data_IF_527555250581
#
_entry.id   IF_527555250581
#
_cell.length_a   1.000
_cell.length_b   1.000
_cell.length_c   1.000
_cell.angle_alpha   90.00
_cell.angle_beta   90.00
_cell.angle_gamma   90.00
#
_symmetry.space_group_name_H-M   'P 1'
#
loop_
_entity.id
_entity.type
_entity.pdbx_description
1 polymer ?
#
# COMPACT_ATOMS: atom_id res chain seq x y z
N UNK A 1 13.73 -16.03 -9.31
CA UNK A 1 13.82 -15.62 -7.87
C UNK A 1 13.00 -17.01 -7.22
N UNK A 2 13.48 -17.33 -5.84
CA UNK A 2 12.89 -18.02 -5.37
C UNK A 2 11.86 -17.22 -4.41
N UNK A 3 10.45 -18.24 -4.23
CA UNK A 3 9.04 -17.23 -3.37
C UNK A 3 10.02 -16.65 -2.49
N UNK A 4 9.48 -15.34 -2.10
CA UNK A 4 9.55 -14.66 -1.23
C UNK A 4 8.81 -14.82 0.33
N UNK A 5 8.83 -16.10 0.76
CA UNK A 5 7.46 -16.24 1.60
C UNK A 5 7.52 -15.76 2.66
N UNK A 6 8.42 -15.12 3.47
CA UNK A 6 8.45 -14.06 4.64
C UNK A 6 8.11 -12.76 3.95
N UNK A 7 8.14 -12.05 2.78
CA UNK A 7 7.24 -11.01 2.52
C UNK A 7 6.09 -10.86 2.34
N UNK A 8 5.86 -12.55 1.50
CA UNK A 8 4.50 -13.01 1.67
C UNK A 8 3.51 -12.52 2.58
N UNK A 9 4.09 -13.24 3.56
CA UNK A 9 3.87 -12.97 5.01
C UNK A 9 3.36 -11.91 5.71
N UNK A 10 4.97 -10.87 5.77
CA UNK A 10 4.63 -9.63 5.81
C UNK A 10 3.40 -9.24 5.10
N UNK A 11 3.25 -9.58 3.83
CA UNK A 11 1.87 -8.02 3.42
C UNK A 11 0.46 -8.65 4.12
N UNK A 12 0.45 -9.96 4.96
CA UNK A 12 -0.66 -10.26 5.44
C UNK A 12 -0.44 -9.40 6.72
N UNK A 13 0.70 -9.48 7.39
CA UNK A 13 0.02 -8.46 9.08
C UNK A 13 0.15 -7.05 8.60
N UNK A 14 0.61 -6.59 7.21
CA UNK A 14 0.74 -5.11 7.29
C UNK A 14 -0.95 -4.92 7.19
N UNK A 15 -1.30 -6.25 6.25
CA UNK A 15 -3.10 -5.52 5.57
C UNK A 15 -3.99 -5.29 6.68
N UNK A 16 -3.82 -6.11 7.25
CA UNK A 16 -4.57 -6.46 9.23
C UNK A 16 -4.18 -5.55 10.22
N UNK A 17 -3.13 -4.57 10.00
CA UNK A 17 -2.36 -4.02 10.73
C UNK A 17 -3.08 -2.52 10.67
N UNK A 18 -2.93 -1.86 9.38
CA UNK A 18 -3.79 -1.29 8.72
C UNK A 18 -5.20 -1.32 8.59
N UNK A 19 -6.11 -2.35 8.44
CA UNK A 19 -7.21 -2.92 8.95
C UNK A 19 -7.47 -2.31 10.22
N UNK A 20 -6.71 -2.57 11.25
CA UNK A 20 -7.06 -2.83 12.83
C UNK A 20 -6.42 -0.65 12.85
N UNK A 21 -5.75 -0.50 12.43
CA UNK A 21 -5.86 1.06 12.40
C UNK A 21 -6.80 1.96 11.89
N UNK A 22 -7.41 1.70 11.02
CA UNK A 22 -8.92 2.71 10.83
C UNK A 22 -10.18 2.16 11.70
N UNK A 23 -9.88 0.98 12.41
CA UNK A 23 -10.75 0.58 13.07
C UNK A 23 -10.59 0.90 15.00
N UNK A 24 -9.49 1.39 15.13
CA UNK A 24 -8.83 1.61 16.40
C UNK A 24 -9.56 2.98 16.98
N UNK A 25 -9.62 4.07 16.02
CA UNK A 25 -10.23 5.28 16.38
C UNK A 25 -11.75 5.29 16.99
N UNK A 26 -12.22 4.22 16.76
CA UNK A 26 -13.88 4.28 17.57
C UNK A 26 -13.92 3.55 18.68
N UNK A 27 -12.85 2.67 19.05
CA UNK A 27 -13.09 1.96 20.39
C UNK A 27 -12.94 3.21 21.41
N UNK A 28 -14.09 2.79 21.95
CA UNK A 28 -14.17 3.41 23.43
C UNK A 28 -12.86 2.80 24.72
N UNK A 29 -11.99 2.82 24.24
CA UNK A 29 -11.15 2.32 25.53
C UNK A 29 -9.92 3.78 25.45
N UNK A 30 -9.25 3.58 26.78
CA UNK A 30 -8.12 4.19 27.35
C UNK A 30 -6.87 4.39 25.72
N UNK A 31 -6.61 6.02 25.75
CA UNK A 31 -5.41 6.24 24.75
C UNK A 31 -4.14 4.88 24.64
N UNK A 32 -4.16 4.46 25.42
CA UNK A 32 -2.63 3.60 25.94
C UNK A 32 -3.45 2.27 25.18
N UNK A 33 -4.26 1.71 25.62
CA UNK A 33 -4.60 0.82 24.85
C UNK A 33 -4.97 0.71 22.90
N UNK A 34 -5.11 2.01 22.51
CA UNK A 34 -5.59 2.03 21.09
C UNK A 34 -4.54 2.69 20.16
N UNK A 35 -3.49 3.53 21.17
CA UNK A 35 -2.32 4.53 20.26
C UNK A 35 -1.34 3.00 19.85
N UNK A 36 -1.10 1.65 19.82
CA UNK A 36 -0.22 0.99 19.70
C UNK A 36 -0.75 0.37 17.92
N UNK A 37 -1.73 0.82 17.64
CA UNK A 37 -2.95 0.51 16.70
C UNK A 37 -2.60 2.13 15.73
N UNK A 38 -2.33 2.64 15.74
CA UNK A 38 -2.77 3.86 15.31
C UNK A 38 -1.95 4.34 14.13
N UNK A 39 -0.81 3.54 14.13
CA UNK A 39 0.48 3.49 13.02
C UNK A 39 0.26 3.14 11.64
N UNK A 40 -0.88 3.05 11.41
CA UNK A 40 -1.26 1.98 9.68
C UNK A 40 -0.57 2.68 9.07
N UNK A 41 0.29 4.03 9.03
CA UNK A 41 0.88 4.74 7.60
C UNK A 41 2.41 4.15 7.97
N UNK A 42 3.13 3.73 8.96
CA UNK A 42 3.94 2.78 8.97
C UNK A 42 4.11 1.67 7.98
N UNK A 43 3.14 1.12 7.99
CA UNK A 43 2.53 -0.24 7.56
C UNK A 43 2.39 0.09 5.95
N UNK A 44 1.60 1.04 5.44
CA UNK A 44 1.61 1.60 4.14
C UNK A 44 3.01 2.14 3.78
N UNK A 45 3.70 2.34 4.62
CA UNK A 45 5.43 3.28 4.13
C UNK A 45 6.36 1.67 3.81
N UNK A 46 6.03 0.88 4.49
CA UNK A 46 6.62 -0.64 4.10
C UNK A 46 5.79 -1.55 2.92
N UNK A 47 4.67 -0.97 2.50
CA UNK A 47 4.09 -1.34 1.18
C UNK A 47 4.68 -0.77 0.13
N UNK A 48 5.02 0.19 0.01
CA UNK A 48 5.97 1.59 -0.84
C UNK A 48 7.23 0.53 -1.16
N UNK A 49 8.03 0.27 0.06
CA UNK A 49 9.36 -0.43 -0.29
C UNK A 49 9.16 -1.80 -0.92
N UNK A 50 7.84 -2.55 -0.41
CA UNK A 50 7.46 -3.86 -1.58
C UNK A 50 7.51 -3.74 -2.73
N UNK A 51 6.84 -2.55 -2.68
CA UNK A 51 6.50 -2.09 -4.51
C UNK A 51 7.79 -2.06 -5.32
N UNK A 52 8.58 -0.85 -4.32
CA UNK A 52 9.87 -0.80 -5.27
C UNK A 52 10.58 -2.30 -5.56
N UNK A 53 10.76 -3.12 -4.58
CA UNK A 53 11.25 -4.41 -4.88
C UNK A 53 10.58 -5.39 -5.69
N UNK A 54 9.60 -5.26 -5.81
CA UNK A 54 8.46 -6.14 -6.71
C UNK A 54 8.84 -5.45 -8.27
N UNK A 55 8.95 -4.31 -8.28
CA UNK A 55 8.72 -3.63 -9.62
C UNK A 55 9.53 -3.81 -10.63
N UNK A 56 11.13 -3.73 -9.70
CA UNK A 56 12.21 -3.78 -10.66
C UNK A 56 11.86 -5.56 -10.79
N UNK A 57 11.96 -6.42 -9.95
CA UNK A 57 12.12 -8.12 -10.51
C UNK A 57 11.19 -8.32 -11.33
N UNK A 58 9.70 -7.30 -11.84
CA UNK A 58 8.77 -7.74 -12.48
C UNK A 58 9.18 -7.03 -13.89
N UNK A 59 9.95 -6.37 -14.14
CA UNK A 59 10.93 -5.54 -15.75
C UNK A 59 11.11 -6.70 -16.29
N UNK A 60 12.50 -7.23 -15.38
CA UNK A 60 13.07 -8.51 -15.81
C UNK A 60 12.08 -9.50 -16.89
N UNK A 61 11.04 -10.09 -16.03
CA UNK A 61 10.19 -11.03 -16.17
C UNK A 61 9.37 -10.60 -17.57
N UNK A 62 9.12 -9.49 -17.92
CA UNK A 62 8.56 -8.84 -18.69
C UNK A 62 9.41 -8.29 -20.71
N UNK A 63 10.65 -8.81 -19.70
CA UNK A 63 11.84 -8.23 -20.71
C UNK A 63 12.41 -6.83 -21.51
N UNK A 64 12.39 -6.10 -20.16
CA UNK A 64 12.14 -4.50 -20.27
C UNK A 64 11.09 -3.88 -21.36
N UNK A 65 9.77 -4.33 -21.31
CA UNK A 65 8.67 -3.79 -22.29
C UNK A 65 8.02 -3.00 -21.28
N UNK A 66 7.49 -2.26 -21.62
CA UNK A 66 6.18 -0.96 -20.75
C UNK A 66 4.85 -1.13 -20.74
N UNK A 67 4.19 -1.61 -22.02
CA UNK A 67 3.19 -2.25 -22.65
C UNK A 67 2.76 -3.25 -21.96
N UNK A 68 3.40 -4.51 -21.91
CA UNK A 68 3.07 -5.80 -21.09
C UNK A 68 3.20 -5.08 -19.47
N UNK A 69 4.29 -4.68 -19.15
CA UNK A 69 4.53 -4.50 -17.86
C UNK A 69 3.40 -3.76 -17.06
N UNK A 70 2.73 -2.44 -17.78
CA UNK A 70 1.60 -1.45 -17.84
C UNK A 70 0.46 -2.17 -17.38
N UNK A 71 -0.02 -2.96 -18.29
CA UNK A 71 -1.16 -3.93 -18.55
C UNK A 71 -1.29 -4.92 -17.27
N UNK A 72 0.50 -5.56 -16.79
CA UNK A 72 -0.04 -6.26 -16.05
C UNK A 72 -0.63 -5.42 -14.43
N UNK A 73 0.11 -4.47 -14.72
CA UNK A 73 -0.43 -3.67 -13.28
C UNK A 73 -1.75 -2.60 -13.09
N UNK A 74 -2.51 -2.99 -14.51
CA UNK A 74 -3.89 -2.37 -14.66
C UNK A 74 -4.66 -3.78 -14.26
N UNK A 75 -4.63 -4.52 -14.72
CA UNK A 75 -5.28 -5.81 -14.13
C UNK A 75 -4.54 -6.23 -13.21
N UNK A 76 -4.00 -5.77 -12.22
CA UNK A 76 -3.92 -6.46 -10.64
C UNK A 76 -4.52 -5.02 -9.82
N UNK A 77 -4.55 -3.78 -10.56
CA UNK A 77 -5.26 -2.42 -9.74
C UNK A 77 -6.31 -2.45 -9.90
N UNK A 78 -7.03 -2.30 -10.66
CA UNK A 78 -8.24 -1.66 -11.23
C UNK A 78 -9.29 -2.31 -11.13
N UNK A 79 -9.41 -3.99 -11.02
CA UNK A 79 -10.88 -4.24 -11.04
C UNK A 79 -11.06 -4.40 -10.09
N UNK A 80 -10.73 -4.95 -8.95
CA UNK A 80 -11.32 -4.55 -7.65
C UNK A 80 -11.15 -3.64 -7.25
N UNK A 81 -10.10 -1.99 -7.23
CA UNK A 81 -10.44 -0.87 -7.24
C UNK A 81 -11.71 -0.32 -7.37
N UNK A 82 -12.20 -0.23 -8.60
CA UNK A 82 -13.25 -0.10 -9.53
C UNK A 82 -14.36 -0.65 -8.71
N UNK A 83 -14.49 -1.66 -8.15
CA UNK A 83 -15.56 -2.27 -7.26
C UNK A 83 -15.99 -1.82 -5.94
N UNK A 84 -14.71 -1.65 -5.51
CA UNK A 84 -15.04 -1.25 -3.85
C UNK A 84 -14.95 0.48 -4.48
N UNK A 85 -14.46 1.52 -5.11
CA UNK A 85 -14.76 3.00 -5.16
C UNK A 85 -16.08 2.91 -5.39
N UNK A 86 -16.90 2.13 -6.43
CA UNK A 86 -18.56 2.32 -6.77
C UNK A 86 -18.82 1.99 -5.01
N UNK A 87 -18.66 0.91 -4.46
CA UNK A 87 -19.29 0.82 -3.44
C UNK A 87 -19.26 2.15 -2.42
N UNK A 88 -17.67 2.41 -2.18
CA UNK A 88 -17.39 4.01 -1.23
C UNK A 88 -18.14 4.86 -1.89
N UNK A 89 -18.53 5.54 -3.35
CA UNK A 89 -19.32 6.43 -3.80
C UNK A 89 -20.73 5.93 -3.27
N UNK A 90 -21.45 4.84 -3.57
CA UNK A 90 -22.46 4.64 -2.65
C UNK A 90 -22.73 5.01 -1.42
N UNK A 91 -21.99 4.70 -0.30
CA UNK A 91 -22.03 4.60 1.28
C UNK A 91 -21.56 6.39 1.54
N UNK A 92 -20.70 6.66 0.41
CA UNK A 92 -20.10 8.48 1.44
C UNK A 92 -21.11 9.08 1.55
N UNK A 93 -22.54 9.05 1.12
CA UNK A 93 -23.71 10.05 1.58
C UNK A 93 -24.38 9.45 3.05
N UNK A 94 -23.87 8.18 3.51
CA UNK A 94 -24.47 7.78 4.81
C UNK A 94 -23.67 8.43 6.04
N UNK A 95 -24.54 9.17 6.74
CA UNK A 95 -23.90 9.99 8.08
C UNK A 95 -23.81 9.00 9.02
N UNK A 96 -22.54 9.04 9.50
CA UNK A 96 -21.84 7.88 10.29
C UNK A 96 -23.12 7.87 11.65
N UNK A 97 -23.78 8.57 12.46
CA UNK A 97 -24.58 8.71 13.28
C UNK A 97 -23.25 9.05 14.41
N UNK A 98 -22.06 9.94 14.35
CA UNK A 98 -21.84 10.48 15.59
C UNK A 98 -21.80 11.03 17.16
N UNK A 99 -23.83 11.45 16.48
CA UNK A 99 -24.49 11.43 17.72
C UNK A 99 -24.44 10.73 18.43
N UNK A 100 -24.68 9.63 18.41
CA UNK A 100 -24.96 7.98 18.41
C UNK A 100 -23.32 7.39 19.18
N UNK A 101 -22.43 8.02 18.81
CA UNK A 101 -21.10 7.61 19.66
C UNK A 101 -20.32 8.84 20.35
N UNK A 102 -21.29 9.75 21.64
CA UNK A 102 -20.55 10.68 22.23
C UNK A 102 -19.00 10.17 22.82
N UNK A 103 -18.62 9.07 22.80
CA UNK A 103 -16.98 8.41 23.43
C UNK A 103 -16.16 9.44 21.85
N UNK A 104 -16.76 9.65 20.91
CA UNK A 104 -15.99 10.36 19.88
C UNK A 104 -16.03 12.15 19.71
N UNK A 105 -14.64 12.10 20.19
CA UNK A 105 -14.63 14.13 20.45
C UNK A 105 -14.77 14.66 18.88
N UNK A 106 -15.20 15.64 18.99
CA UNK A 106 -14.87 16.36 17.94
C UNK A 106 -13.24 16.55 16.92
N UNK A 107 -12.22 16.03 18.02
CA UNK A 107 -11.02 16.17 17.61
C UNK A 107 -10.63 15.09 17.03
N UNK A 108 -11.61 13.79 17.18
CA UNK A 108 -10.83 12.75 16.67
C UNK A 108 -10.38 12.25 15.47
N UNK A 109 -9.26 11.55 15.23
CA UNK A 109 -9.09 11.08 13.75
C UNK A 109 -10.00 10.29 13.45
N UNK A 110 -11.00 9.79 14.25
CA UNK A 110 -12.08 9.32 13.52
C UNK A 110 -12.46 9.86 12.97
N UNK A 111 -12.60 11.08 12.90
CA UNK A 111 -13.70 12.19 12.19
C UNK A 111 -13.19 12.59 11.03
N UNK A 112 -11.67 12.71 10.67
CA UNK A 112 -10.58 12.39 9.73
C UNK A 112 -10.70 11.78 8.66
N UNK A 113 -10.80 10.46 9.04
CA UNK A 113 -10.87 9.00 8.43
C UNK A 113 -12.07 8.82 7.73
N UNK A 114 -13.46 9.23 8.45
CA UNK A 114 -14.61 9.21 7.71
C UNK A 114 -15.55 10.79 7.61
N UNK A 115 -15.10 11.50 6.93
CA UNK A 115 -15.83 12.41 6.70
C UNK A 115 -17.28 12.27 6.20
N UNK A 116 -18.20 13.12 6.63
CA UNK A 116 -19.42 13.12 6.33
C UNK A 116 -19.83 13.72 5.13
N UNK A 117 -20.63 13.49 4.01
CA UNK A 117 -20.93 14.10 2.79
C UNK A 117 -20.49 14.04 1.88
N UNK A 118 -20.51 14.35 0.55
CA UNK A 118 -20.01 13.99 -0.63
C UNK A 118 -19.24 15.89 -0.91
N UNK A 119 -17.93 15.16 -1.23
CA UNK A 119 -17.12 16.42 -1.41
C UNK A 119 -17.89 17.40 -2.75
N UNK A 120 -17.53 19.12 -2.13
CA UNK A 120 -17.71 19.75 -2.87
C UNK A 120 -17.85 20.02 -4.05
N UNK A 121 -16.43 19.09 -4.80
CA UNK A 121 -16.31 19.22 -6.38
C UNK A 121 -16.16 17.18 -6.32
N UNK A 122 -17.16 16.53 -6.30
CA UNK A 122 -17.68 15.67 -6.51
C UNK A 122 -17.20 15.03 -7.58
N UNK A 123 -17.40 15.33 -8.79
CA UNK A 123 -17.40 15.31 -9.87
C UNK A 123 -15.94 15.03 -10.63
N UNK A 124 -15.12 15.70 -10.39
CA UNK A 124 -13.87 16.02 -10.26
C UNK A 124 -12.96 14.96 -9.46
N UNK A 125 -13.40 14.87 -8.19
CA UNK A 125 -12.67 14.20 -7.34
C UNK A 125 -13.08 12.79 -8.06
N UNK A 126 -13.82 12.07 -8.70
CA UNK A 126 -14.35 11.28 -9.07
C UNK A 126 -13.47 11.10 -10.05
N UNK A 127 -13.27 12.03 -10.79
CA UNK A 127 -12.51 11.69 -12.19
C UNK A 127 -11.05 11.68 -12.13
N UNK A 128 -10.65 12.37 -10.67
CA UNK A 128 -9.16 12.12 -10.21
C UNK A 128 -8.63 10.77 -10.11
N UNK A 129 -10.16 10.32 -9.08
CA UNK A 129 -9.52 8.72 -7.85
C UNK A 129 -9.91 7.61 -9.81
N UNK A 130 -10.58 7.79 -10.30
CA UNK A 130 -10.35 6.81 -11.62
C UNK A 130 -9.14 6.84 -12.54
N UNK A 131 -8.71 7.84 -12.83
CA UNK A 131 -7.50 8.59 -13.35
C UNK A 131 -5.78 8.37 -12.73
N UNK A 132 -6.70 7.98 -11.28
CA UNK A 132 -5.11 8.03 -9.93
C UNK A 132 -4.58 9.17 -9.80
N UNK A 133 -4.63 10.25 -10.70
CA UNK A 133 -4.44 11.53 -10.51
C UNK A 133 -4.62 12.25 -8.99
N UNK A 134 -5.44 11.71 -8.25
CA UNK A 134 -5.99 12.19 -7.08
C UNK A 134 -4.56 12.53 -6.08
N UNK A 135 -3.26 11.87 -6.24
CA UNK A 135 -2.22 12.41 -5.57
C UNK A 135 -1.23 13.38 -5.72
N UNK A 136 -1.70 13.72 -6.97
CA UNK A 136 -0.79 14.61 -7.52
C UNK A 136 -1.00 16.29 -7.30
N UNK A 137 -2.19 16.68 -6.81
CA UNK A 137 -2.40 17.94 -6.62
C UNK A 137 -1.75 18.47 -5.07
N UNK A 138 -1.23 19.63 -5.13
CA UNK A 138 -1.29 20.76 -3.73
C UNK A 138 -2.76 20.86 -2.87
N UNK A 139 -2.49 20.49 -1.30
CA UNK A 139 -3.36 20.47 -0.87
C UNK A 139 -3.94 21.75 -0.80
N UNK A 140 -3.57 22.45 -0.98
CA UNK A 140 -3.89 24.50 -0.99
C UNK A 140 -4.82 24.53 -2.81
N UNK A 141 -4.56 23.59 -3.30
CA UNK A 141 -5.35 23.86 -4.78
C UNK A 141 -6.39 22.68 -5.02
N UNK A 142 -5.97 21.34 -4.30
CA UNK A 142 -7.62 20.85 -4.39
C UNK A 142 -7.29 20.38 -2.64
N UNK A 143 -7.94 20.53 -1.83
CA UNK A 143 -8.15 20.20 -0.28
C UNK A 143 -8.67 18.74 -0.27
N UNK A 144 -8.04 18.30 0.33
CA UNK A 144 -7.86 16.67 0.66
C UNK A 144 -8.37 15.85 -0.46
N UNK A 145 -8.37 16.10 -1.92
CA UNK A 145 -8.73 15.14 -2.89
C UNK A 145 -8.67 13.71 -2.79
N UNK A 146 -7.00 13.40 -2.23
CA UNK A 146 -6.39 12.04 -2.38
C UNK A 146 -7.24 11.42 -1.05
N UNK A 147 -8.07 11.55 -0.39
CA UNK A 147 -8.88 10.87 0.95
C UNK A 147 -10.77 10.88 0.13
N UNK A 148 -10.49 11.44 -0.40
CA UNK A 148 -12.00 11.50 -1.41
C UNK A 148 -12.67 10.24 -2.00
N UNK A 149 -13.69 10.04 -1.29
CA UNK A 149 -14.81 8.48 -1.60
C UNK A 149 -13.92 7.88 -0.63
N UNK A 150 -13.04 6.92 -0.95
CA UNK A 150 -12.04 5.88 -0.80
C UNK A 150 -11.03 6.63 -0.33
N UNK A 151 -10.58 6.63 1.43
CA UNK A 151 -9.18 7.35 1.59
C UNK A 151 -7.83 6.55 1.57
N UNK A 152 -8.57 4.59 1.93
CA UNK A 152 -6.96 3.92 0.91
C UNK A 152 -6.36 4.24 0.03
N UNK A 153 -7.25 5.32 -0.81
CA UNK A 153 -7.01 4.88 -2.65
C UNK A 153 -5.80 5.48 -2.95
N UNK A 154 -5.16 6.57 -1.67
CA UNK A 154 -4.43 7.82 -2.43
C UNK A 154 -2.98 7.06 -1.73
N UNK A 155 -2.84 5.51 -1.78
CA UNK A 155 -1.28 4.76 -1.75
C UNK A 155 -1.52 4.22 -3.28
N UNK A 156 -2.83 3.84 -3.95
CA UNK A 156 -2.75 3.09 -5.15
C UNK A 156 -2.81 4.47 -6.27
N UNK A 157 -2.44 5.68 -5.85
CA UNK A 157 -2.43 6.59 -6.71
C UNK A 157 -0.26 7.03 -6.50
N UNK A 158 0.13 7.09 -5.48
CA UNK A 158 1.14 7.11 -5.37
C UNK A 158 2.14 6.03 -6.11
N UNK A 159 1.43 4.57 -5.85
CA UNK A 159 2.07 3.77 -6.84
C UNK A 159 1.64 3.71 -7.92
N UNK A 160 0.55 4.31 -8.53
CA UNK A 160 0.55 4.44 -10.18
C UNK A 160 1.62 5.18 -10.58
N UNK A 161 2.06 6.12 -9.84
CA UNK A 161 2.64 7.60 -10.29
C UNK A 161 3.98 6.95 -10.05
N UNK A 162 4.43 5.82 -9.84
CA UNK A 162 5.73 4.90 -9.32
C UNK A 162 5.91 4.06 -10.43
N UNK A 163 4.71 3.11 -10.64
CA UNK A 163 4.92 2.57 -11.83
C UNK A 163 5.17 3.05 -13.31
N UNK A 164 4.49 4.43 -13.47
CA UNK A 164 4.71 5.48 -14.70
C UNK A 164 5.95 5.70 -14.84
N UNK A 165 6.56 6.09 -13.83
CA UNK A 165 7.68 6.51 -13.93
C UNK A 165 8.99 5.74 -14.09
N UNK A 166 8.83 4.61 -13.37
CA UNK A 166 9.37 3.19 -13.36
C UNK A 166 9.53 3.30 -14.82
N UNK A 167 8.33 2.73 -15.54
CA UNK A 167 8.21 2.17 -16.65
C UNK A 167 8.52 3.40 -17.85
N UNK A 168 9.03 4.19 -17.85
CA UNK A 168 9.91 5.35 -18.67
C UNK A 168 11.34 4.98 -18.51
N UNK A 169 11.67 5.02 -16.70
CA UNK A 169 12.92 5.22 -16.70
C UNK A 169 14.02 4.31 -16.83
N UNK A 170 13.52 2.65 -16.14
CA UNK A 170 14.45 1.75 -16.17
C UNK A 170 14.58 1.14 -17.14
N UNK A 171 15.93 0.61 -17.07
CA UNK A 171 16.61 0.45 -18.22
C UNK A 171 18.13 -0.44 -17.75
N UNK A 172 17.75 -1.69 -18.71
CA UNK A 172 18.65 -2.90 -18.45
C UNK A 172 20.43 -2.13 -18.08
N UNK A 173 20.80 -2.69 -16.81
CA UNK A 173 22.57 -2.05 -16.52
C UNK A 173 22.40 -0.95 -16.03
N UNK A 174 21.33 -0.24 -15.64
CA UNK A 174 21.15 1.12 -14.96
C UNK A 174 20.33 1.49 -13.77
N UNK A 175 19.96 0.10 -13.37
CA UNK A 175 19.33 0.70 -12.01
C UNK A 175 19.52 1.49 -11.30
N UNK A 176 20.79 1.34 -10.75
CA UNK A 176 21.08 2.16 -10.11
C UNK A 176 21.02 4.11 -10.05
N UNK A 177 20.93 4.06 -11.38
CA UNK A 177 20.37 5.37 -12.04
C UNK A 177 18.85 5.37 -11.22
N UNK A 178 18.82 4.76 -10.98
CA UNK A 178 16.99 4.42 -10.91
C UNK A 178 17.11 5.16 -9.36
N UNK A 179 17.52 4.19 -8.96
CA UNK A 179 17.52 4.37 -7.17
C UNK A 179 18.31 5.95 -6.88
N UNK A 180 18.83 6.35 -7.58
CA UNK A 180 19.67 7.35 -6.89
C UNK A 180 18.54 8.62 -7.82
N UNK A 181 17.61 8.53 -8.77
CA UNK A 181 16.82 9.04 -9.06
C UNK A 181 15.64 9.12 -8.22
N UNK A 182 15.07 8.31 -7.48
CA UNK A 182 14.52 8.33 -6.74
C UNK A 182 14.90 8.72 -5.60
N UNK A 183 15.93 8.57 -5.21
CA UNK A 183 16.61 9.09 -3.40
C UNK A 183 16.49 10.62 -3.79
N UNK A 184 17.12 11.16 -5.02
CA UNK A 184 16.88 12.58 -5.45
C UNK A 184 15.79 13.40 -5.71
N UNK A 185 14.50 12.26 -5.72
CA UNK A 185 13.48 13.19 -5.81
C UNK A 185 12.58 13.33 -4.80
N UNK A 186 13.12 12.45 -3.82
CA UNK A 186 12.87 12.73 -2.19
C UNK A 186 13.05 13.51 -1.65
N UNK A 187 14.63 13.65 -1.73
CA UNK A 187 15.63 15.08 -1.19
C UNK A 187 14.66 16.35 -1.59
N UNK A 188 14.51 15.92 -3.18
CA UNK A 188 13.88 17.81 -3.95
C UNK A 188 12.28 17.66 -3.04
N UNK A 189 11.89 16.44 -2.40
CA UNK A 189 10.53 16.79 -1.87
C UNK A 189 10.73 17.10 -0.18
N UNK A 190 11.76 16.96 0.32
CA UNK A 190 12.02 17.53 1.34
C UNK A 190 12.66 19.60 1.82
N UNK A 191 13.25 19.22 0.37
CA UNK A 191 13.41 21.02 0.28
C UNK A 191 12.49 21.90 0.04
N UNK A 192 11.59 21.33 -1.24
CA UNK A 192 10.02 21.84 -1.19
C UNK A 192 9.47 22.21 -0.14
N UNK A 193 8.76 20.86 0.68
CA UNK A 193 8.03 21.55 1.97
C UNK A 193 8.76 22.09 2.99
N UNK A 194 10.17 22.22 2.94
CA UNK A 194 10.97 23.36 4.13
C UNK A 194 10.77 24.93 3.21
N UNK A 195 10.44 25.07 1.98
CA UNK A 195 10.63 26.17 1.46
C UNK A 195 9.18 26.87 0.45
N UNK A 196 8.44 25.80 0.22
CA UNK A 196 7.16 26.08 -0.75
C UNK A 196 6.29 26.80 0.51
N UNK A 197 5.29 27.72 -0.36
CA UNK A 197 4.50 28.57 0.35
C UNK A 197 3.24 27.01 0.77
N UNK A 198 2.31 27.38 1.94
CA UNK A 198 1.68 26.34 2.05
C UNK A 198 0.30 25.95 0.89
N UNK A 199 0.32 27.11 0.84
CA UNK A 199 -0.89 26.18 -0.61
C UNK A 199 -0.12 25.51 -1.60
N UNK A 200 1.25 25.27 -1.87
CA UNK A 200 1.56 24.17 -3.16
C UNK A 200 2.72 23.07 -1.96
N UNK A 201 1.97 22.59 -0.96
CA UNK A 201 2.52 21.54 -0.36
C UNK A 201 1.77 20.27 -0.55
N UNK A 202 2.56 19.21 -1.31
CA UNK A 202 1.64 18.08 -1.63
C UNK A 202 1.34 17.38 -0.33
N UNK A 203 0.37 16.46 -0.51
CA UNK A 203 0.01 15.26 -0.03
C UNK A 203 0.83 14.46 0.35
N UNK A 204 0.87 13.43 1.47
CA UNK A 204 1.40 12.18 0.91
C UNK A 204 1.20 11.36 0.33
N UNK A 205 0.29 11.47 -0.94
CA UNK A 205 -0.21 10.54 -2.06
C UNK A 205 0.51 11.04 -3.05
N UNK A 206 1.66 12.43 -2.62
CA UNK A 206 2.36 12.94 -3.97
C UNK A 206 3.47 11.66 -3.73
N UNK A 207 4.06 10.87 -5.05
CA UNK A 207 5.36 10.19 -5.01
C UNK A 207 6.62 10.53 -4.43
N UNK A 208 7.12 11.78 -5.09
CA UNK A 208 8.20 12.42 -4.53
C UNK A 208 8.44 12.32 -2.53
N UNK A 209 6.96 12.51 -2.11
CA UNK A 209 7.45 12.48 -0.53
C UNK A 209 7.71 10.44 0.01
N UNK A 210 7.50 9.98 -1.01
CA UNK A 210 7.35 8.40 -0.40
C UNK A 210 8.73 8.21 -1.21
N UNK A 211 9.06 8.67 -2.19
CA UNK A 211 10.17 7.99 -3.08
C UNK A 211 11.45 7.02 -2.66
N UNK A 212 11.78 7.58 -1.61
CA UNK A 212 12.84 7.05 -0.55
C UNK A 212 12.72 5.85 -0.16
N UNK A 213 11.47 5.31 0.01
CA UNK A 213 10.70 4.03 0.14
C UNK A 213 11.12 2.98 -0.81
N UNK A 214 10.80 3.49 -2.22
CA UNK A 214 10.73 2.76 -3.25
C UNK A 214 12.01 2.32 -3.83
N UNK A 215 12.98 3.17 -3.22
CA UNK A 215 14.32 3.49 -3.37
C UNK A 215 14.49 2.13 -2.72
N UNK A 216 14.80 2.38 -1.44
CA UNK A 216 15.04 0.93 -0.41
C UNK A 216 14.83 -0.33 -1.04
N UNK A 217 13.24 -0.27 -1.60
CA UNK A 217 12.78 -1.84 -2.17
C UNK A 217 13.82 -1.94 -3.17
N UNK A 218 13.87 -0.98 -4.41
CA UNK A 218 14.56 -1.40 -5.36
C UNK A 218 16.33 -1.89 -4.89
N UNK A 219 16.85 -1.38 -4.11
CA UNK A 219 18.22 -1.92 -3.67
C UNK A 219 18.05 -3.48 -3.07
N UNK A 220 16.98 -3.50 -2.35
CA UNK A 220 16.72 -4.51 -1.71
C UNK A 220 16.84 -6.08 -2.82
N UNK A 221 16.32 -5.64 -4.17
CA UNK A 221 16.36 -6.65 -4.63
C UNK A 221 17.81 -6.78 -5.40
N UNK A 222 18.46 -5.54 -5.69
CA UNK A 222 20.02 -5.93 -6.24
C UNK A 222 20.66 -6.51 -5.63
N UNK A 223 20.42 -6.00 -3.71
CA UNK A 223 21.06 -6.99 -3.01
C UNK A 223 20.96 -8.50 -3.21
N UNK A 224 19.43 -8.74 -3.29
CA UNK A 224 19.26 -10.33 -3.29
C UNK A 224 20.15 -10.86 -4.63
N UNK A 225 20.17 -10.17 -5.77
CA UNK A 225 20.46 -10.56 -7.09
C UNK A 225 22.40 -10.71 -7.24
N UNK A 226 23.33 -10.38 -6.38
CA UNK A 226 24.08 -10.04 -6.71
C UNK A 226 24.09 -11.45 -5.06
N UNK A 227 23.73 -11.96 -4.96
CA UNK A 227 24.03 -13.17 -4.30
C UNK A 227 24.19 -12.62 -2.38
N UNK A 228 23.45 -11.70 -2.31
CA UNK A 228 23.28 -11.63 -0.85
C UNK A 228 24.03 -10.83 -0.18
N UNK A 229 25.48 -10.86 -0.18
CA UNK A 229 26.13 -10.46 1.13
C UNK A 229 27.48 -10.08 0.27
N UNK A 230 28.18 -10.34 -1.03
CA UNK A 230 29.08 -9.52 -1.75
C UNK A 230 29.27 -8.04 -1.25
N UNK A 231 30.61 -7.70 -1.05
CA UNK A 231 31.42 -6.54 -0.17
C UNK A 231 30.61 -5.66 -0.54
N UNK A 232 30.64 -5.59 -2.00
CA UNK A 232 29.94 -3.97 -2.84
C UNK A 232 28.43 -4.14 -2.55
N UNK A 233 27.49 -4.99 -2.82
CA UNK A 233 25.93 -4.94 -2.30
C UNK A 233 25.75 -4.30 -1.53
N UNK A 234 26.67 -5.10 0.13
CA UNK A 234 26.11 -4.97 0.93
C UNK A 234 26.69 -3.40 1.23
N UNK A 235 27.46 -2.76 0.80
CA UNK A 235 28.32 -0.82 0.67
C UNK A 235 27.11 -0.09 0.17
N UNK A 236 26.59 -0.48 -0.75
CA UNK A 236 25.61 -0.24 -1.44
C UNK A 236 24.43 0.18 -0.76
N UNK A 237 23.59 -1.22 -0.22
CA UNK A 237 22.26 -1.10 0.61
C UNK A 237 22.41 -0.60 1.41
N UNK A 238 23.67 -0.55 2.29
CA UNK A 238 23.90 0.18 3.81
C UNK A 238 23.94 1.51 3.01
N UNK A 239 24.49 2.27 2.33
CA UNK A 239 24.57 4.06 2.16
C UNK A 239 23.22 4.09 1.53
N UNK A 240 22.03 3.17 1.22
CA UNK A 240 20.63 3.53 0.56
C UNK A 240 20.17 3.81 1.75
N UNK A 241 20.29 2.53 2.96
CA UNK A 241 19.30 2.52 3.96
C UNK A 241 19.30 3.91 5.49
N UNK A 242 20.92 3.85 4.94
CA UNK A 242 21.17 4.92 5.94
C UNK A 242 20.70 6.63 5.07
N UNK A 243 21.41 6.91 4.18
CA UNK A 243 20.16 8.24 3.46
C UNK A 243 18.85 7.91 3.39
N UNK A 244 18.00 6.71 3.45
CA UNK A 244 16.41 6.48 4.08
C UNK A 244 16.39 7.16 5.05
N UNK A 245 17.04 6.43 6.14
CA UNK A 245 17.07 7.25 7.79
C UNK A 245 16.87 8.62 7.89
N UNK A 246 17.87 9.15 6.97
CA UNK A 246 18.06 10.60 7.43
C UNK A 246 16.85 11.15 6.47
N UNK A 247 16.24 10.64 5.41
CA UNK A 247 15.13 11.42 4.63
C UNK A 247 14.21 11.31 5.60
N UNK A 248 13.76 10.31 6.04
CA UNK A 248 12.63 9.88 7.28
C UNK A 248 12.76 10.46 8.44
N UNK A 249 13.85 10.88 9.20
CA UNK A 249 14.29 11.75 10.26
C UNK A 249 13.61 12.86 10.03
N UNK A 250 14.44 13.46 9.06
CA UNK A 250 14.16 14.77 8.09
C UNK A 250 12.24 15.10 8.46
N UNK A 251 11.76 14.19 7.87
CA UNK A 251 10.16 14.33 7.25
C UNK A 251 9.61 14.17 8.22
N UNK A 252 9.43 13.60 9.53
CA UNK A 252 8.84 13.16 10.51
C UNK A 252 8.90 12.16 12.11
N UNK A 253 10.50 12.51 12.37
CA UNK A 253 11.09 11.93 13.41
C UNK A 253 11.49 10.82 13.75
N UNK A 254 11.52 10.45 14.47
CA UNK A 254 11.73 9.22 15.23
C UNK A 254 10.39 7.74 14.46
N UNK A 255 9.30 8.42 14.20
CA UNK A 255 7.82 7.37 13.99
C UNK A 255 8.27 7.32 12.48
N UNK A 256 9.22 7.94 11.66
CA UNK A 256 9.10 7.57 10.68
C UNK A 256 10.22 6.32 10.00
N UNK A 257 10.76 5.94 11.02
CA UNK A 257 12.08 4.95 10.77
C UNK A 257 11.61 4.01 11.20
N UNK A 258 10.05 3.61 11.40
CA UNK A 258 9.57 2.05 11.65
C UNK A 258 9.54 1.83 10.57
N UNK A 259 8.92 1.81 9.35
CA UNK A 259 9.07 1.19 8.06
C UNK A 259 10.85 0.72 7.78
N UNK A 260 11.22 1.63 7.22
CA UNK A 260 12.79 1.30 6.68
C UNK A 260 13.33 0.24 7.78
N UNK A 261 13.36 0.15 9.20
CA UNK A 261 13.60 -0.27 10.29
C UNK A 261 12.70 -2.63 10.25
N UNK A 262 11.57 -1.78 10.10
CA UNK A 262 10.68 -3.40 10.45
C UNK A 262 11.04 -4.08 8.73
N UNK A 263 11.18 -3.47 8.13
CA UNK A 263 11.48 -4.03 6.73
C UNK A 263 13.09 -4.34 6.27
N UNK A 264 13.76 -3.49 6.74
CA UNK A 264 15.39 -4.26 6.89
C UNK A 264 15.50 -5.45 7.88
N UNK A 265 14.73 -5.42 9.04
CA UNK A 265 14.23 -7.16 9.78
C UNK A 265 13.37 -8.03 8.92
N UNK A 266 12.74 -7.95 8.40
CA UNK A 266 12.01 -9.01 7.57
C UNK A 266 12.66 -9.42 6.55
N UNK A 267 13.66 -8.19 5.68
CA UNK A 267 14.60 -8.93 4.71
C UNK A 267 15.64 -9.97 5.15
N UNK A 268 16.20 -9.62 6.28
CA UNK A 268 17.07 -10.43 7.04
C UNK A 268 16.36 -11.56 7.16
N UNK A 269 15.54 -11.96 8.01
CA UNK A 269 14.60 -13.08 8.16
C UNK A 269 14.45 -13.98 6.92
N UNK A 270 14.51 -13.21 5.69
CA UNK A 270 13.94 -14.07 4.55
C UNK A 270 15.19 -14.41 3.98
N UNK A 271 16.81 -13.95 4.35
CA UNK A 271 17.89 -14.29 3.55
C UNK A 271 18.20 -15.14 4.57
N UNK A 272 18.19 -15.04 5.81
CA UNK A 272 18.61 -15.77 6.81
C UNK A 272 18.14 -17.23 7.39
N UNK A 273 16.46 -16.79 7.22
CA UNK A 273 15.51 -18.03 8.28
C UNK A 273 16.19 -19.17 9.11
N UNK A 274 16.98 -18.83 9.84
CA UNK A 274 17.87 -19.55 10.59
C UNK A 274 18.49 -18.71 11.97
N UNK A 275 19.60 -19.46 13.05
CA UNK A 275 19.49 -18.36 14.04
C UNK A 275 18.53 -17.55 14.67
N UNK A 276 18.99 -16.59 15.20
CA UNK A 276 17.71 -15.52 15.65
C UNK A 276 16.71 -15.48 15.72
N UNK A 277 16.78 -15.09 13.81
CA UNK A 277 16.06 -14.72 13.17
C UNK A 277 14.89 -15.75 12.87
N UNK A 278 14.91 -17.09 12.52
CA UNK A 278 14.49 -18.17 12.39
C UNK A 278 12.95 -18.16 13.04
N UNK A 279 12.87 -17.53 14.63
CA UNK A 279 11.37 -17.55 14.90
C UNK A 279 10.80 -16.53 14.10
N UNK A 280 10.73 -15.33 13.89
CA UNK A 280 10.48 -14.91 12.99
C UNK A 280 10.25 -14.97 11.44
N UNK A 281 11.40 -15.59 10.56
CA UNK A 281 10.61 -16.34 9.44
C UNK A 281 9.83 -17.12 9.41
N UNK A 282 9.80 -18.20 11.02
CA UNK A 282 8.87 -19.29 11.12
C UNK A 282 7.17 -18.66 10.77
N UNK A 283 7.03 -17.35 11.40
CA UNK A 283 5.71 -16.74 12.02
C UNK A 283 5.09 -16.30 10.56
N UNK A 284 6.74 -15.99 9.90
CA UNK A 284 5.83 -14.87 8.97
C UNK A 284 5.58 -15.69 7.58
N UNK A 285 6.11 -17.02 7.75
CA UNK A 285 6.09 -18.28 6.90
C UNK A 285 5.11 -19.45 7.15
N UNK A 286 4.26 -19.16 8.19
CA UNK A 286 3.10 -19.99 8.67
C UNK A 286 1.41 -19.88 7.17
N UNK A 287 0.63 -20.59 7.27
CA UNK A 287 0.02 -20.96 6.32
C UNK A 287 -1.02 -19.82 6.93
N UNK A 288 -1.54 -19.48 7.81
CA UNK A 288 -2.33 -18.35 8.21
C UNK A 288 -2.08 -16.91 6.82
N UNK A 289 -0.81 -16.52 7.83
CA UNK A 289 0.02 -15.06 7.34
C UNK A 289 0.35 -15.48 5.79
N UNK A 290 0.78 -16.35 5.03
CA UNK A 290 0.37 -16.89 3.63
C UNK A 290 -0.65 -16.38 2.93
N UNK A 291 -1.91 -17.06 3.34
CA UNK A 291 -3.01 -16.61 2.91
C UNK A 291 -3.58 -15.32 3.17
N UNK A 292 -3.47 -14.55 4.18
CA UNK A 292 -3.37 -13.31 4.64
C UNK A 292 -2.63 -12.54 3.47
N UNK A 293 -1.98 -12.63 3.29
CA UNK A 293 -1.10 -12.05 2.00
C UNK A 293 -1.36 -11.96 0.68
N UNK A 294 -2.16 -13.33 0.42
CA UNK A 294 -2.40 -13.58 -1.02
C UNK A 294 -4.00 -12.84 -0.82
N UNK A 295 -4.44 -12.49 0.09
CA UNK A 295 -5.98 -11.59 -0.04
C UNK A 295 -5.66 -10.04 -0.04
N UNK A 296 -4.26 -10.13 0.86
CA UNK A 296 -3.67 -8.30 1.24
C UNK A 296 -3.93 -7.20 0.66
N UNK A 297 -4.47 -7.23 -0.61
CA UNK A 297 -4.33 -6.39 -1.38
C UNK A 297 -6.31 -5.69 -1.16
N UNK A 298 -6.56 -6.90 -1.57
CA UNK A 298 -8.38 -7.06 -1.05
C UNK A 298 -9.37 -6.75 0.38
N UNK A 299 -8.24 -6.99 1.22
CA UNK A 299 -8.53 -6.63 2.84
C UNK A 299 -8.25 -4.93 2.69
N UNK A 300 -7.20 -4.59 2.42
CA UNK A 300 -6.54 -3.12 2.18
C UNK A 300 -7.95 -2.08 1.88
N UNK A 301 -8.15 -2.26 0.69
CA UNK A 301 -8.82 -1.59 -0.15
C UNK A 301 -10.39 -1.78 0.18
N UNK A 302 -10.91 -3.16 1.02
CA UNK A 302 -12.22 -2.94 1.04
C UNK A 302 -12.54 -2.47 2.93
N UNK A 303 -11.31 -2.23 3.71
CA UNK A 303 -11.77 -2.17 4.84
C UNK A 303 -12.65 -1.02 5.24
N UNK A 304 -12.07 -0.14 5.08
CA UNK A 304 -12.69 1.01 4.88
C UNK A 304 -14.22 1.37 4.86
N UNK A 305 -14.50 1.14 3.52
CA UNK A 305 -16.51 1.11 3.05
C UNK A 305 -17.01 -0.03 3.77
N UNK A 306 -16.28 -0.96 4.19
CA UNK A 306 -17.15 -1.90 5.34
C UNK A 306 -17.09 -1.80 6.59
N UNK A 307 -15.98 -1.14 7.04
CA UNK A 307 -15.96 -0.44 8.48
C UNK A 307 -17.37 0.71 8.81
N UNK A 308 -17.11 1.57 7.46
CA UNK A 308 -17.58 2.50 7.81
C UNK A 308 -19.94 2.17 7.49
N UNK A 309 -19.63 1.89 6.91
CA UNK A 309 -21.33 1.16 6.53
C UNK A 309 -21.45 0.00 8.27
N UNK A 310 -20.75 -0.60 8.61
CA UNK A 310 -20.71 -1.41 10.13
C UNK A 310 -20.94 -0.48 11.29
N UNK A 311 -19.97 0.54 10.96
CA UNK A 311 -19.77 1.36 11.88
C UNK A 311 -21.11 1.90 12.25
N UNK A 312 -22.12 2.59 11.01
CA UNK A 312 -23.25 3.38 10.87
C UNK A 312 -24.31 2.32 11.74
N UNK A 313 -23.95 0.93 11.37
CA UNK A 313 -25.24 0.06 11.91
C UNK A 313 -24.73 0.20 12.94
N UNK A 314 -23.91 -0.10 13.91
CA UNK A 314 -23.86 -0.28 15.23
C UNK A 314 -23.91 0.79 16.46
N UNK A 315 -23.41 1.45 15.64
CA UNK A 315 -23.61 3.14 16.10
C UNK A 315 -25.16 3.26 16.32
N UNK A 316 -26.50 2.95 15.52
CA UNK A 316 -27.53 2.67 15.72
C UNK A 316 -28.02 2.18 16.78
N UNK A 317 -27.92 0.78 16.61
CA UNK A 317 -28.18 -0.48 17.57
C UNK A 317 -27.62 -0.55 19.18
N UNK A 318 -25.85 0.51 19.28
CA UNK A 318 -25.67 0.93 20.38
C UNK A 318 -26.51 1.49 21.01
N UNK A 319 -27.08 2.60 20.69
CA UNK A 319 -27.70 3.96 21.26
C UNK A 319 -26.78 4.65 21.83
N UNK A 320 -25.27 4.91 21.78
CA UNK A 320 -24.94 5.76 22.95
C UNK A 320 -24.40 4.53 23.83
N UNK A 321 -24.61 3.08 23.96
CA UNK A 321 -23.96 2.52 24.48
C UNK A 321 -22.42 1.96 24.28
N UNK A 322 -21.76 2.51 24.44
CA UNK A 322 -19.97 2.54 24.40
C UNK A 322 -19.23 1.07 24.58
N UNK A 323 -19.86 0.19 25.86
CA UNK A 323 -19.54 -1.20 25.35
C UNK A 323 -19.80 -1.89 24.54
N UNK A 324 -21.22 -1.81 24.59
CA UNK A 324 -22.32 -2.70 23.54
C UNK A 324 -21.54 -2.38 22.15
N UNK A 325 -21.13 -1.33 21.82
CA UNK A 325 -20.37 -1.05 20.64
C UNK A 325 -19.21 -1.20 20.38
N UNK A 326 -18.47 -1.46 21.28
CA UNK A 326 -17.19 -1.80 21.11
C UNK A 326 -16.95 -3.47 21.23
N UNK A 327 -17.45 -3.91 21.76
CA UNK A 327 -17.48 -5.50 22.33
C UNK A 327 -18.29 -6.03 20.47
N UNK A 328 -19.56 -5.46 19.83
CA UNK A 328 -19.74 -6.21 18.61
C UNK A 328 -18.84 -5.24 17.55
N UNK A 329 -18.10 -4.14 17.86
CA UNK A 329 -17.44 -3.48 16.60
C UNK A 329 -15.89 -4.04 16.21
N UNK A 330 -15.49 -4.56 17.61
CA UNK A 330 -13.71 -5.50 16.96
C UNK A 330 -14.22 -6.19 16.52
N UNK A 331 -15.17 -7.51 16.70
CA UNK A 331 -14.51 -8.48 15.99
C UNK A 331 -15.45 -8.67 14.72
N UNK A 332 -15.89 -7.68 14.62
CA UNK A 332 -17.28 -7.93 13.12
C UNK A 332 -16.03 -6.55 12.12
N UNK A 333 -15.70 -5.70 12.85
CA UNK A 333 -14.63 -4.44 11.57
C UNK A 333 -13.78 -5.77 11.50
N UNK A 334 -13.16 -6.64 12.02
CA UNK A 334 -11.95 -7.75 11.82
C UNK A 334 -12.63 -8.61 10.46
N UNK A 335 -13.43 -9.16 11.22
CA UNK A 335 -13.95 -10.37 10.54
C UNK A 335 -14.44 -10.37 9.05
N UNK A 336 -15.54 -9.26 8.75
CA UNK A 336 -16.29 -9.10 7.89
C UNK A 336 -15.44 -8.76 6.60
N UNK A 337 -14.44 -7.60 7.01
CA UNK A 337 -13.70 -7.18 6.02
C UNK A 337 -13.15 -8.26 5.42
N UNK A 338 -12.56 -9.04 6.07
CA UNK A 338 -11.22 -10.60 6.08
C UNK A 338 -12.55 -11.08 4.95
N UNK A 339 -13.56 -11.78 5.43
CA UNK A 339 -14.68 -12.47 4.16
C UNK A 339 -14.88 -11.69 3.04
N UNK A 340 -15.46 -10.66 3.07
CA UNK A 340 -15.52 -9.50 1.82
C UNK A 340 -14.49 -9.55 1.07
N UNK A 341 -13.06 -9.21 1.42
CA UNK A 341 -11.78 -9.41 0.86
C UNK A 341 -11.20 -10.87 0.29
N UNK A 342 -12.11 -12.02 0.90
CA UNK A 342 -11.68 -13.29 0.54
C UNK A 342 -12.51 -13.41 -0.72
N UNK A 343 -13.51 -13.01 -0.53
CA UNK A 343 -14.85 -13.18 -1.60
C UNK A 343 -14.44 -12.65 -3.09
N UNK A 344 -13.80 -11.14 -2.82
CA UNK A 344 -13.45 -10.12 -3.75
C UNK A 344 -12.04 -10.53 -4.84
N UNK A 345 -11.45 -11.23 -3.75
CA UNK A 345 -9.94 -12.44 -4.50
C UNK A 345 -10.19 -13.37 -5.41
N UNK A 346 -11.58 -13.85 -5.26
CA UNK A 346 -11.67 -15.04 -5.92
C UNK A 346 -12.72 -14.39 -6.86
N UNK A 347 -13.28 -14.05 -6.61
CA UNK A 347 -14.92 -13.53 -7.76
C UNK A 347 -13.87 -12.56 -8.98
N UNK A 348 -13.31 -11.36 -8.64
CA UNK A 348 -12.71 -10.47 -9.17
C UNK A 348 -11.54 -10.63 -9.09
N UNK A 349 -10.39 -10.29 -8.25
CA UNK A 349 -9.06 -10.01 -8.37
C UNK A 349 -8.58 -11.49 -9.52
N UNK A 350 -8.87 -12.49 -8.67
CA UNK A 350 -8.22 -13.79 -9.80
C UNK A 350 -8.50 -14.29 -11.07
N UNK A 351 -9.84 -13.86 -11.35
CA UNK A 351 -10.23 -13.93 -12.83
C UNK A 351 -9.55 -12.60 -13.97
N UNK A 352 -9.64 -11.28 -12.94
CA UNK A 352 -9.09 -10.28 -13.66
C UNK A 352 -7.31 -10.11 -14.16
N UNK A 353 -6.53 -11.24 -12.60
CA UNK A 353 -5.31 -11.37 -13.19
C UNK A 353 -4.96 -12.87 -14.21
N UNK A 354 -5.98 -13.26 -14.55
CA UNK A 354 -6.04 -14.75 -15.44
C UNK A 354 -6.15 -13.94 -17.03
N UNK A 355 -7.08 -12.77 -16.92
CA UNK A 355 -7.31 -12.06 -18.36
C UNK A 355 -6.15 -11.18 -18.36
N UNK A 356 -5.50 -10.83 -17.32
CA UNK A 356 -4.17 -9.87 -17.88
C UNK A 356 -3.74 -10.82 -18.77
N UNK A 357 -2.96 -11.66 -18.11
CA UNK A 357 -2.05 -13.18 -18.38
C UNK A 357 -2.39 -13.25 -19.94
N UNK A 358 -3.36 -13.45 -20.39
CA UNK A 358 -4.17 -13.78 -21.56
C UNK A 358 -3.84 -12.85 -22.78
N UNK A 359 -4.06 -11.66 -22.15
CA UNK A 359 -4.13 -10.22 -22.80
C UNK A 359 -2.47 -10.26 -23.10
N UNK A 360 -1.77 -10.22 -22.17
CA UNK A 360 -0.14 -9.95 -21.99
C UNK A 360 0.52 -10.78 -22.98
N UNK A 361 0.09 -12.05 -23.04
CA UNK A 361 1.07 -13.49 -24.19
C UNK A 361 0.56 -12.65 -25.12
N UNK A 362 -0.72 -12.45 -26.00
CA UNK A 362 -1.49 -11.72 -27.37
C UNK A 362 -0.30 -10.70 -27.09
N UNK A 363 -0.04 -9.89 -26.43
CA UNK A 363 0.46 -8.82 -26.99
C UNK A 363 1.63 -9.30 -27.32
N UNK A 364 2.95 -10.38 -26.79
CA UNK A 364 3.80 -10.92 -27.30
C UNK A 364 4.06 -11.55 -28.08
N UNK A 365 2.98 -12.37 -28.95
CA UNK A 365 2.84 -13.17 -29.57
C UNK A 365 2.77 -12.41 -31.04
N UNK A 366 2.26 -11.30 -30.49
CA UNK A 366 1.77 -10.65 -32.26
C UNK A 366 3.13 -9.47 -32.21
N UNK A 367 4.29 -9.44 -31.34
CA UNK A 367 5.55 -8.92 -31.93
C UNK A 367 7.01 -9.43 -31.66
N UNK A 368 6.73 -11.02 -31.49
CA UNK A 368 7.73 -11.88 -31.48
C UNK A 368 7.22 -13.69 -31.63
N UNK A 369 7.26 -14.04 -32.64
CA UNK A 369 7.27 -15.25 -32.53
C UNK A 369 8.09 -16.71 -31.82
N UNK A 370 9.30 -15.80 -31.37
CA UNK A 370 10.20 -16.40 -30.32
C UNK A 370 10.36 -16.93 -29.11
N UNK A 371 9.09 -16.55 -28.88
CA UNK A 371 8.90 -16.07 -27.32
C UNK A 371 8.05 -17.45 -27.19
N UNK A 372 7.10 -18.47 -27.78
CA UNK A 372 7.08 -20.01 -27.41
C UNK A 372 7.46 -20.65 -27.06
N UNK A 373 9.05 -20.32 -26.58
CA UNK A 373 9.66 -21.25 -25.66
C UNK A 373 9.03 -21.01 -23.98
N UNK A 374 9.10 -22.27 -23.42
CA UNK A 374 8.41 -22.48 -22.12
C UNK A 374 9.35 -21.44 -21.23
N UNK A 375 8.72 -20.06 -21.11
CA UNK A 375 9.87 -19.28 -20.24
C UNK A 375 9.55 -20.10 -18.58
N UNK A 376 10.52 -19.06 -17.75
CA UNK A 376 10.84 -20.28 -16.56
C UNK A 376 9.50 -19.25 -15.69
N UNK A 377 8.69 -20.29 -14.96
CA UNK A 377 7.72 -19.88 -14.21
C UNK A 377 7.70 -18.17 -13.79
N UNK A 378 7.44 -17.34 -14.11
CA UNK A 378 6.94 -15.90 -13.39
C UNK A 378 6.18 -16.34 -12.11
N UNK A 379 6.81 -15.88 -11.17
CA UNK A 379 6.33 -15.65 -9.63
C UNK A 379 4.78 -15.30 -10.23
N UNK A 380 3.78 -17.00 -9.96
CA UNK A 380 2.42 -16.73 -10.66
C UNK A 380 1.61 -16.92 -9.26
N UNK A 381 2.40 -16.09 -8.16
CA UNK A 381 1.18 -16.51 -6.70
C UNK A 381 1.43 -14.94 -6.18
N UNK A 382 0.27 -13.69 -6.20
CA UNK A 382 0.27 -13.10 -5.48
C UNK A 382 0.94 -11.83 -5.23
N UNK A 383 1.38 -11.04 -6.30
CA UNK A 383 1.99 -9.81 -5.97
C UNK A 383 1.42 -8.78 -7.16
#
# INVERSE_FOLDING_TARGET
MKRLECLDGLRGVLAVYVMVSHMAPFIAAPDWAVHPFSHGMAAVDVFFILSGMVILASFDGFGHRMAPFLAARVFRIFPVFLVVFAAAIVIQPLALGYDKMPWIGLDSSARLLWAEGWPSDWAGSIAAHLTMTHGIFPDGVWPHVYLGFLGAAWSLSTEWQFYLLAALFVRPDREWQLVAGFLGLAALAVLWDQSAPEAWLFSRAFLPNKAHYFALGMVSVLLLRAGGLSSGGRGRFIAVLGTVLVLCWIQGGAGKLAAPLVWTLCLAAQVRQTGMLGPLAAMLRSRPLLWLGSISYCVYLVNEPVQKLLGRILAFEADGNSIVFTMLWVPSAILLPVLIAWWLHRAIEQPALRWGKSYIRKLGDARDPALNSPSPRIISSGI
#
